data_IF_642887387183
#
_entry.id   IF_642887387183
#
_cell.length_a   1.000
_cell.length_b   1.000
_cell.length_c   1.000
_cell.angle_alpha   90.00
_cell.angle_beta   90.00
_cell.angle_gamma   90.00
#
_symmetry.space_group_name_H-M   'P 1'
#
loop_
_entity.id
_entity.type
_entity.pdbx_description
1 polymer ?
#
# COMPACT_ATOMS: atom_id res chain seq x y z
N UNK A 1 -11.43 -3.64 -2.02
CA UNK A 1 -11.53 -1.91 -1.84
C UNK A 1 -12.32 -2.14 0.01
N UNK A 2 -13.29 -2.69 0.23
CA UNK A 2 -13.90 -2.67 1.34
C UNK A 2 -12.98 -3.95 2.50
N UNK A 3 -12.37 -4.51 1.70
CA UNK A 3 -11.16 -5.31 3.28
C UNK A 3 -10.21 -4.64 3.75
N UNK A 4 -9.54 -3.93 2.78
CA UNK A 4 -8.64 -3.16 3.09
C UNK A 4 -8.80 -1.36 3.89
N UNK A 5 -9.83 -1.72 3.89
CA UNK A 5 -10.57 -0.41 4.37
C UNK A 5 -11.02 -0.40 5.59
N UNK A 6 -11.32 -1.80 6.08
CA UNK A 6 -11.57 -2.16 7.38
C UNK A 6 -10.10 -2.46 8.44
N UNK A 7 -9.07 -2.50 7.97
CA UNK A 7 -8.00 -2.67 8.38
C UNK A 7 -7.42 -1.20 8.66
N UNK A 8 -7.86 -0.65 7.97
CA UNK A 8 -7.69 0.89 8.07
C UNK A 8 -8.38 1.59 9.47
N UNK A 9 -9.59 1.60 9.02
CA UNK A 9 -10.66 2.02 10.06
C UNK A 9 -10.27 1.83 11.80
N UNK A 10 -9.81 0.28 11.76
CA UNK A 10 -9.58 -0.25 13.04
C UNK A 10 -7.86 0.43 13.16
N UNK A 11 -7.08 0.37 12.47
CA UNK A 11 -5.68 1.25 12.84
C UNK A 11 -6.14 2.43 13.27
N UNK A 12 -7.15 3.40 12.51
CA UNK A 12 -7.18 4.94 13.23
C UNK A 12 -8.21 4.53 14.35
N UNK A 13 -9.05 3.72 14.77
CA UNK A 13 -9.55 3.59 15.99
C UNK A 13 -8.61 3.45 16.73
N UNK A 14 -7.70 2.40 16.81
CA UNK A 14 -6.77 1.90 17.98
C UNK A 14 -5.86 3.41 18.18
N UNK A 15 -5.65 3.89 17.34
CA UNK A 15 -4.47 5.41 17.12
C UNK A 15 -5.27 6.52 18.31
N UNK A 16 -7.09 6.66 17.95
CA UNK A 16 -7.71 7.55 19.03
C UNK A 16 -7.68 6.99 20.13
N UNK A 17 -7.92 5.70 20.56
CA UNK A 17 -8.16 4.70 21.79
C UNK A 17 -6.82 5.15 22.69
N UNK A 18 -5.81 5.68 22.09
CA UNK A 18 -4.45 6.72 22.85
C UNK A 18 -4.85 7.73 23.34
N UNK A 19 -5.96 8.52 23.32
CA UNK A 19 -5.93 9.84 24.04
C UNK A 19 -7.28 9.47 24.74
N UNK A 20 -7.89 8.49 24.89
CA UNK A 20 -8.73 8.19 25.88
C UNK A 20 -8.86 8.62 27.52
N UNK A 21 -7.60 8.86 28.02
CA UNK A 21 -7.62 9.71 29.43
C UNK A 21 -7.97 11.33 29.25
N UNK A 22 -8.25 12.52 28.00
CA UNK A 22 -8.17 13.49 27.76
C UNK A 22 -9.63 13.58 26.80
N UNK A 23 -11.20 14.00 27.54
CA UNK A 23 -11.88 13.43 26.57
C UNK A 23 -12.33 14.74 25.80
N UNK A 24 -11.57 16.08 25.64
CA UNK A 24 -11.71 16.49 24.16
C UNK A 24 -10.40 16.32 23.20
N UNK A 25 -9.65 15.57 23.59
CA UNK A 25 -8.34 15.16 22.60
C UNK A 25 -9.08 14.21 22.13
N UNK A 26 -9.64 12.90 22.90
CA UNK A 26 -10.52 11.82 22.33
C UNK A 26 -11.03 12.34 21.26
N UNK A 27 -12.56 13.29 21.47
CA UNK A 27 -13.37 13.43 21.03
C UNK A 27 -12.82 14.06 19.14
N UNK A 28 -11.75 14.97 19.11
CA UNK A 28 -11.13 15.48 18.07
C UNK A 28 -10.78 13.88 17.48
N UNK A 29 -9.82 13.30 17.87
CA UNK A 29 -9.06 11.96 17.55
C UNK A 29 -9.53 11.17 17.08
N UNK A 30 -10.59 10.67 17.75
CA UNK A 30 -11.86 10.03 16.95
C UNK A 30 -12.64 10.13 15.85
N UNK A 31 -13.28 11.39 15.70
CA UNK A 31 -13.84 12.06 14.69
C UNK A 31 -13.07 12.44 13.49
N UNK A 32 -11.42 12.18 13.71
CA UNK A 32 -10.70 12.39 13.09
C UNK A 32 -10.17 10.82 12.20
N UNK A 33 -10.75 10.08 12.88
CA UNK A 33 -10.38 8.54 12.68
C UNK A 33 -11.35 7.88 11.33
N UNK A 34 -12.53 8.22 12.24
CA UNK A 34 -13.73 7.67 11.28
C UNK A 34 -13.85 8.75 10.16
N UNK A 35 -13.59 9.88 9.73
CA UNK A 35 -14.06 11.21 9.06
C UNK A 35 -13.66 10.37 7.40
N UNK A 36 -12.65 9.90 7.11
CA UNK A 36 -13.04 8.12 5.84
C UNK A 36 -13.56 7.61 5.60
N UNK A 37 -14.07 6.88 6.84
CA UNK A 37 -15.28 5.87 6.86
C UNK A 37 -16.26 6.44 6.52
N UNK A 38 -16.80 7.06 7.13
CA UNK A 38 -17.97 8.20 6.86
C UNK A 38 -18.26 8.65 5.60
N UNK A 39 -17.34 9.11 5.09
CA UNK A 39 -17.51 9.35 3.60
C UNK A 39 -17.19 7.93 2.68
N UNK A 40 -16.86 7.20 2.86
CA UNK A 40 -17.18 5.97 2.00
C UNK A 40 -18.19 5.23 2.14
N UNK A 41 -18.75 5.34 3.70
CA UNK A 41 -20.44 5.06 3.81
C UNK A 41 -21.24 6.00 3.22
N UNK A 42 -20.94 6.91 2.82
CA UNK A 42 -21.78 8.11 2.76
C UNK A 42 -21.68 7.93 0.93
N UNK A 43 -20.89 7.40 0.25
CA UNK A 43 -20.24 7.01 -1.13
C UNK A 43 -20.99 5.98 -1.38
N UNK A 44 -21.14 4.92 -0.57
CA UNK A 44 -22.32 3.51 -0.93
C UNK A 44 -23.48 3.81 -1.09
N UNK A 45 -23.75 4.88 0.41
CA UNK A 45 -25.25 5.33 0.10
C UNK A 45 -25.42 5.72 -1.59
N UNK A 46 -24.48 6.59 -1.89
CA UNK A 46 -24.63 7.32 -3.26
C UNK A 46 -24.80 6.55 -4.57
N UNK A 47 -23.86 5.67 -4.27
CA UNK A 47 -23.15 5.30 -5.72
C UNK A 47 -23.55 3.92 -5.56
N UNK A 48 -24.16 3.00 -5.03
CA UNK A 48 -24.71 1.59 -4.94
C UNK A 48 -25.82 1.34 -5.66
N UNK A 49 -27.17 2.43 -4.92
CA UNK A 49 -27.91 2.51 -5.79
C UNK A 49 -27.81 3.19 -7.12
N UNK A 50 -27.62 4.26 -7.56
CA UNK A 50 -27.38 4.60 -8.73
C UNK A 50 -26.44 4.03 -9.79
N UNK A 51 -25.30 3.20 -9.67
CA UNK A 51 -24.93 1.92 -10.35
C UNK A 51 -26.31 0.57 -10.09
N UNK A 52 -26.55 0.18 -9.47
CA UNK A 52 -27.74 -0.49 -9.71
C UNK A 52 -29.29 -0.50 -10.74
N UNK A 53 -28.85 1.22 -11.06
CA UNK A 53 -30.40 1.40 -11.77
C UNK A 53 -29.57 1.92 -13.63
N UNK A 54 -28.55 1.99 -13.20
CA UNK A 54 -27.57 2.68 -14.48
C UNK A 54 -26.14 1.72 -14.93
N UNK A 55 -25.52 1.09 -14.13
CA UNK A 55 -24.46 0.57 -14.72
C UNK A 55 -23.42 1.72 -14.86
N UNK A 56 -23.31 2.64 -14.40
CA UNK A 56 -22.49 3.87 -14.72
C UNK A 56 -20.87 3.29 -14.75
N UNK A 57 -20.82 2.95 -13.79
CA UNK A 57 -19.36 2.78 -13.23
C UNK A 57 -18.74 1.10 -14.44
N UNK A 58 -19.54 0.58 -14.29
CA UNK A 58 -19.18 -0.51 -15.70
C UNK A 58 -19.09 -0.15 -16.78
N UNK A 59 -19.77 0.84 -17.66
CA UNK A 59 -19.66 1.57 -18.57
C UNK A 59 -18.54 2.44 -18.78
N UNK A 60 -18.33 3.59 -17.52
CA UNK A 60 -17.23 4.32 -17.52
C UNK A 60 -16.40 3.17 -18.05
N UNK A 61 -15.78 2.22 -17.12
CA UNK A 61 -14.79 1.49 -17.09
C UNK A 61 -14.23 0.63 -18.18
N UNK A 62 -15.15 -0.04 -18.72
CA UNK A 62 -15.53 -0.11 -20.16
C UNK A 62 -14.69 0.68 -21.43
N UNK A 63 -15.31 1.91 -20.71
CA UNK A 63 -14.90 3.21 -21.55
C UNK A 63 -13.14 3.75 -21.59
N UNK A 64 -13.09 3.39 -20.51
CA UNK A 64 -11.67 3.82 -20.14
C UNK A 64 -10.53 2.89 -21.01
N UNK A 65 -11.13 1.85 -20.51
CA UNK A 65 -10.46 0.34 -20.82
C UNK A 65 -10.15 -0.50 -21.91
N UNK A 66 -10.75 0.16 -23.36
CA UNK A 66 -11.37 -0.49 -24.41
C UNK A 66 -10.30 0.24 -25.02
N UNK A 67 -9.97 1.83 -24.88
CA UNK A 67 -8.85 2.36 -25.80
C UNK A 67 -7.50 1.72 -25.37
N UNK A 68 -7.07 1.57 -24.23
CA UNK A 68 -6.18 0.96 -23.47
C UNK A 68 -5.44 -0.22 -23.59
N UNK A 69 -6.17 -1.16 -24.22
CA UNK A 69 -6.36 -2.58 -25.18
C UNK A 69 -5.86 -2.38 -26.00
N UNK A 70 -6.66 -1.40 -26.67
CA UNK A 70 -6.57 -1.07 -28.61
C UNK A 70 -5.14 -0.33 -28.87
N UNK A 71 -4.20 0.22 -28.28
CA UNK A 71 -3.26 1.67 -28.48
C UNK A 71 -2.41 1.11 -27.45
N UNK A 72 -1.28 0.06 -27.79
CA UNK A 72 0.27 0.26 -26.94
C UNK A 72 0.26 -0.03 -25.91
N UNK A 73 0.97 -1.78 -26.05
CA UNK A 73 1.51 -1.91 -24.74
C UNK A 73 2.64 -1.23 -24.66
N UNK A 74 2.75 -0.38 -23.60
CA UNK A 74 3.04 0.57 -22.74
C UNK A 74 3.38 -0.37 -21.50
N UNK A 75 4.27 -1.02 -21.71
CA UNK A 75 4.66 -1.89 -20.27
C UNK A 75 5.77 -1.01 -19.81
N UNK A 76 5.10 -0.53 -18.74
CA UNK A 76 6.19 0.29 -17.40
C UNK A 76 6.51 -0.65 -16.80
N UNK A 77 7.86 -2.05 -17.59
CA UNK A 77 7.97 -2.77 -16.37
C UNK A 77 9.42 -2.08 -15.47
N UNK A 78 8.73 -1.79 -14.45
CA UNK A 78 9.38 -1.02 -13.32
C UNK A 78 9.03 -1.27 -12.17
N UNK A 79 7.97 -1.98 -11.49
CA UNK A 79 8.12 -2.63 -10.37
C UNK A 79 8.42 -4.36 -10.73
N UNK A 80 8.39 -5.26 -11.83
CA UNK A 80 9.27 -6.14 -11.79
C UNK A 80 10.76 -5.68 -11.33
N UNK A 81 11.14 -5.29 -12.76
CA UNK A 81 12.78 -4.71 -12.52
C UNK A 81 13.06 -4.20 -10.89
N UNK A 82 11.96 -3.53 -10.23
CA UNK A 82 13.02 -3.73 -8.77
C UNK A 82 12.54 -5.11 -8.14
N UNK A 83 11.80 -5.47 -8.05
CA UNK A 83 11.40 -6.88 -7.21
C UNK A 83 12.37 -8.22 -7.23
N UNK A 84 11.92 -8.45 -8.86
CA UNK A 84 12.98 -9.66 -9.67
C UNK A 84 14.50 -9.36 -8.86
N UNK A 85 15.29 -8.30 -8.92
CA UNK A 85 16.59 -8.60 -8.24
C UNK A 85 16.55 -8.64 -7.05
N UNK A 86 15.87 -8.12 -6.15
CA UNK A 86 15.62 -8.29 -4.59
C UNK A 86 15.09 -9.98 -4.18
N UNK A 87 14.26 -10.70 -4.58
CA UNK A 87 14.12 -12.07 -4.58
C UNK A 87 15.03 -12.98 -5.34
N UNK A 88 15.83 -13.00 -6.37
CA UNK A 88 16.81 -13.21 -6.62
C UNK A 88 18.20 -13.48 -5.91
N UNK A 89 18.49 -12.61 -5.08
CA UNK A 89 19.65 -12.15 -3.70
C UNK A 89 18.73 -12.92 -2.85
N UNK A 90 17.76 -13.35 -2.13
CA UNK A 90 16.81 -13.77 -1.18
C UNK A 90 16.74 -14.92 -1.52
N UNK A 91 16.29 -15.42 -2.19
CA UNK A 91 15.63 -16.64 -2.25
C UNK A 91 15.10 -17.24 -3.93
N UNK A 92 16.23 -17.99 -4.75
CA UNK A 92 15.92 -18.85 -5.83
C UNK A 92 15.02 -20.34 -5.79
N UNK A 93 13.63 -20.20 -6.13
CA UNK A 93 12.86 -21.28 -6.08
C UNK A 93 12.95 -22.22 -7.43
N UNK A 94 12.74 -23.19 -7.68
CA UNK A 94 12.66 -23.40 -9.00
C UNK A 94 11.15 -23.83 -8.94
N UNK A 95 10.44 -23.10 -9.38
CA UNK A 95 9.12 -22.56 -9.88
C UNK A 95 8.33 -23.70 -10.26
N UNK A 96 9.13 -24.07 -11.29
CA UNK A 96 8.50 -25.32 -12.20
C UNK A 96 7.91 -26.92 -11.13
N UNK A 97 9.23 -26.83 -10.00
CA UNK A 97 8.92 -28.31 -9.20
C UNK A 97 8.00 -27.97 -8.43
N UNK A 98 7.82 -26.20 -7.63
CA UNK A 98 6.97 -25.96 -6.83
C UNK A 98 5.61 -26.10 -7.46
N UNK A 99 4.93 -25.83 -8.61
CA UNK A 99 4.05 -26.15 -9.56
C UNK A 99 3.63 -27.48 -9.37
N UNK A 100 4.27 -28.17 -9.96
CA UNK A 100 4.48 -29.66 -9.96
C UNK A 100 3.97 -30.19 -8.49
N UNK A 101 4.43 -30.00 -7.23
CA UNK A 101 4.61 -30.35 -6.12
C UNK A 101 3.11 -30.24 -5.43
N UNK A 102 2.68 -29.07 -5.86
CA UNK A 102 0.81 -28.91 -5.89
C UNK A 102 0.00 -29.37 -6.57
N UNK A 103 -0.19 -29.70 -7.45
CA UNK A 103 -0.67 -30.91 -8.55
C UNK A 103 -0.35 -32.23 -8.55
N UNK A 104 0.84 -32.71 -7.99
CA UNK A 104 0.66 -34.17 -7.83
C UNK A 104 1.90 -34.48 -6.32
N UNK A 105 1.39 -34.21 -5.03
CA UNK A 105 2.22 -34.03 -4.07
C UNK A 105 2.51 -35.44 -3.49
N UNK A 106 2.06 -36.66 -4.25
CA UNK A 106 2.81 -38.21 -4.10
C UNK A 106 4.11 -38.39 -4.68
N UNK A 107 4.47 -37.82 -5.38
CA UNK A 107 5.84 -37.74 -6.51
C UNK A 107 7.18 -37.33 -5.64
N UNK A 108 6.54 -36.13 -4.56
CA UNK A 108 8.06 -36.18 -3.95
C UNK A 108 7.79 -36.81 -2.45
N UNK A 109 9.50 -36.92 -2.13
CA UNK A 109 9.66 -37.21 -1.05
C UNK A 109 8.94 -36.27 0.19
N UNK A 110 8.88 -36.79 1.58
CA UNK A 110 8.65 -35.44 2.39
C UNK A 110 9.56 -35.08 3.01
N UNK A 111 10.95 -35.48 2.64
CA UNK A 111 12.34 -33.99 2.74
C UNK A 111 12.47 -33.85 1.56
N UNK A 112 12.16 -33.19 0.47
CA UNK A 112 12.70 -32.36 -0.97
C UNK A 112 12.50 -31.02 -0.47
N UNK A 113 13.76 -30.83 -1.31
CA UNK A 113 13.87 -29.15 -1.00
C UNK A 113 13.45 -28.39 -2.13
N UNK A 114 12.81 -27.57 -2.07
CA UNK A 114 12.55 -27.03 -3.77
C UNK A 114 13.46 -25.62 -3.64
N UNK A 115 13.92 -25.38 -2.55
CA UNK A 115 15.14 -24.05 -2.54
C UNK A 115 16.36 -24.88 -3.63
N UNK A 116 16.82 -24.32 -4.55
CA UNK A 116 17.89 -24.24 -5.35
C UNK A 116 19.00 -24.04 -4.36
N UNK A 117 19.88 -25.15 -4.21
CA UNK A 117 21.18 -25.24 -3.09
C UNK A 117 22.31 -25.65 -4.08
N UNK A 118 23.76 -25.54 -3.05
CA UNK A 118 24.93 -25.77 -3.56
C UNK A 118 25.74 -26.60 -2.10
N UNK A 119 24.78 -26.84 -1.48
CA UNK A 119 25.29 -27.45 0.00
C UNK A 119 24.30 -28.93 0.55
N UNK A 120 24.55 -30.08 0.24
CA UNK A 120 24.50 -31.08 0.56
C UNK A 120 24.46 -31.35 2.12
N UNK A 121 22.85 -32.17 2.44
CA UNK A 121 22.82 -32.50 3.94
C UNK A 121 24.24 -33.25 4.56
N UNK A 122 25.56 -33.44 3.95
CA UNK A 122 26.40 -34.47 4.38
C UNK A 122 27.43 -33.27 4.57
N UNK A 123 26.84 -31.76 4.27
CA UNK A 123 27.95 -30.65 4.87
C UNK A 123 29.15 -30.84 3.28
N UNK A 124 28.90 -31.30 2.27
CA UNK A 124 29.93 -31.32 1.17
C UNK A 124 29.27 -30.33 0.07
N UNK A 125 29.92 -29.41 -0.24
CA UNK A 125 29.61 -28.26 -0.96
C UNK A 125 29.87 -28.59 -2.66
N UNK A 126 29.72 -27.83 -3.93
CA UNK A 126 29.52 -28.15 -4.93
C UNK A 126 30.51 -26.66 -5.30
N UNK A 127 31.48 -27.15 -5.85
CA UNK A 127 33.42 -26.25 -6.09
C UNK A 127 32.88 -25.21 -7.20
N UNK A 128 31.52 -25.27 -8.05
CA UNK A 128 31.22 -23.97 -8.94
C UNK A 128 29.73 -23.77 -9.08
N UNK A 129 29.46 -22.82 -7.80
CA UNK A 129 28.05 -22.22 -7.84
C UNK A 129 27.58 -21.44 -8.32
N UNK A 130 26.32 -22.06 -9.38
CA UNK A 130 25.82 -20.78 -10.24
C UNK A 130 24.82 -20.01 -9.27
N UNK A 131 24.38 -20.54 -8.24
CA UNK A 131 23.34 -19.08 -7.64
C UNK A 131 23.89 -18.68 -6.58
N UNK A 132 23.24 -17.00 -6.86
CA UNK A 132 23.78 -15.88 -5.81
C UNK A 132 22.97 -15.59 -4.61
N UNK A 133 22.16 -16.36 -4.01
CA UNK A 133 21.21 -16.31 -2.92
C UNK A 133 21.59 -16.52 -1.50
N UNK A 134 21.32 -15.44 -0.50
CA UNK A 134 21.71 -15.96 0.79
C UNK A 134 21.34 -16.92 1.43
N UNK A 135 20.81 -17.96 0.84
CA UNK A 135 20.83 -19.34 1.46
C UNK A 135 21.28 -20.39 0.68
N UNK A 136 22.31 -20.06 -0.71
CA UNK A 136 22.54 -21.48 -1.28
C UNK A 136 24.00 -22.08 -1.12
N UNK A 137 24.56 -20.91 0.19
CA UNK A 137 25.66 -22.40 0.61
C UNK A 137 25.03 -23.18 2.30
N UNK A 138 23.87 -22.56 2.48
CA UNK A 138 23.47 -22.82 3.85
C UNK A 138 22.52 -24.78 3.89
N UNK A 139 22.91 -25.73 4.70
CA UNK A 139 22.58 -26.76 4.93
C UNK A 139 21.22 -27.63 6.01
N UNK A 140 20.92 -25.91 6.24
CA UNK A 140 19.42 -25.68 6.56
C UNK A 140 18.10 -25.98 6.02
N UNK A 141 17.18 -26.78 6.80
CA UNK A 141 15.80 -27.31 5.95
C UNK A 141 15.31 -26.09 5.69
N UNK A 142 14.22 -26.35 4.71
CA UNK A 142 13.42 -25.59 3.82
C UNK A 142 12.58 -25.13 4.64
N UNK A 143 12.10 -25.57 6.17
CA UNK A 143 10.72 -25.34 6.82
C UNK A 143 11.83 -24.28 7.89
N UNK A 144 13.06 -24.18 8.13
CA UNK A 144 13.76 -23.69 9.09
C UNK A 144 14.37 -21.89 8.07
N UNK A 145 14.26 -21.97 6.99
CA UNK A 145 14.71 -20.97 6.18
C UNK A 145 13.58 -20.78 6.30
N UNK A 146 12.21 -20.77 5.70
CA UNK A 146 11.19 -20.06 5.61
C UNK A 146 10.23 -19.43 6.69
N UNK A 147 11.08 -20.05 8.32
CA UNK A 147 10.31 -19.18 9.28
C UNK A 147 12.00 -17.90 9.48
N UNK A 148 12.86 -17.98 9.41
CA UNK A 148 13.73 -17.26 9.23
C UNK A 148 13.51 -16.16 8.66
N UNK A 149 13.24 -16.75 7.20
CA UNK A 149 12.52 -15.12 5.84
C UNK A 149 11.54 -14.26 6.32
N UNK A 150 10.52 -15.36 7.34
CA UNK A 150 9.19 -14.56 7.51
C UNK A 150 9.14 -13.76 9.00
N UNK A 151 10.09 -14.21 9.80
CA UNK A 151 10.71 -13.11 10.64
C UNK A 151 11.03 -11.94 10.66
N UNK A 152 12.06 -12.20 9.57
CA UNK A 152 12.69 -11.05 9.22
C UNK A 152 12.33 -10.26 8.43
N UNK A 153 11.75 -10.61 7.18
CA UNK A 153 10.15 -10.03 6.57
C UNK A 153 9.32 -9.00 7.63
N UNK A 154 8.53 -9.57 8.42
CA UNK A 154 7.76 -9.02 9.22
C UNK A 154 9.04 -8.42 10.50
N UNK A 155 9.91 -8.25 10.60
CA UNK A 155 10.46 -7.63 11.46
C UNK A 155 10.81 -6.33 10.70
N UNK A 156 11.38 -6.10 9.04
CA UNK A 156 11.69 -5.63 8.32
C UNK A 156 10.46 -4.37 7.86
N UNK A 157 9.42 -5.07 7.76
CA UNK A 157 7.91 -4.23 7.87
C UNK A 157 7.99 -3.33 8.72
N UNK A 158 7.46 -4.16 9.92
CA UNK A 158 7.30 -3.19 11.18
C UNK A 158 8.11 -2.22 11.56
N UNK A 159 9.54 -2.50 10.95
CA UNK A 159 10.34 -1.09 11.06
C UNK A 159 10.47 0.02 9.75
N UNK A 160 10.02 -0.59 8.68
CA UNK A 160 9.89 0.21 7.85
C UNK A 160 8.32 1.02 7.94
N UNK A 161 7.51 0.14 9.01
CA UNK A 161 6.21 1.28 8.91
C UNK A 161 6.11 1.71 10.29
N UNK A 162 7.17 2.11 11.25
CA UNK A 162 7.46 2.71 11.99
C UNK A 162 8.53 3.76 11.89
N UNK A 163 9.32 3.33 10.85
CA UNK A 163 9.96 4.73 10.40
C UNK A 163 9.45 5.28 9.51
N UNK A 164 8.81 5.23 8.65
CA UNK A 164 7.50 5.99 7.67
C UNK A 164 6.59 6.96 8.55
N UNK A 165 6.01 6.33 9.74
CA UNK A 165 5.20 7.08 10.63
C UNK A 165 6.02 8.07 11.83
N UNK A 166 7.74 7.69 11.58
CA UNK A 166 8.59 8.40 12.37
C UNK A 166 8.64 9.39 11.47
N UNK A 167 9.18 10.01 10.53
CA UNK A 167 9.32 10.09 9.11
C UNK A 167 7.95 11.38 9.17
N UNK A 168 6.90 11.12 8.78
CA UNK A 168 5.81 11.61 8.80
C UNK A 168 5.48 12.63 10.08
N UNK A 169 5.80 12.18 11.13
CA UNK A 169 5.60 12.85 12.07
C UNK A 169 6.54 13.85 12.18
N UNK A 170 7.61 13.93 11.86
CA UNK A 170 9.06 14.71 12.18
C UNK A 170 9.10 15.79 11.18
N UNK A 171 8.33 15.63 9.43
CA UNK A 171 8.19 16.55 8.62
C UNK A 171 6.78 17.22 9.26
N UNK A 172 6.00 16.68 9.74
CA UNK A 172 4.62 17.61 10.25
C UNK A 172 4.82 18.09 11.54
N UNK A 173 6.02 17.87 11.86
CA UNK A 173 6.70 18.81 13.18
C UNK A 173 7.68 19.90 12.42
N UNK A 174 8.02 19.75 11.59
CA UNK A 174 9.01 20.33 10.88
C UNK A 174 8.81 21.74 9.87
N UNK A 175 10.13 22.14 8.85
CA UNK A 175 9.95 23.12 8.11
C UNK A 175 8.72 23.25 7.22
N UNK A 176 8.11 21.52 7.16
CA UNK A 176 7.12 20.98 5.40
C UNK A 176 5.38 21.13 6.62
N UNK A 177 5.41 21.52 8.24
CA UNK A 177 3.99 21.96 8.21
C UNK A 177 4.14 23.68 8.43
N UNK A 178 5.28 24.36 8.50
CA UNK A 178 5.01 25.51 8.18
C UNK A 178 5.16 25.83 6.76
N UNK A 179 5.54 25.19 5.77
CA UNK A 179 5.58 25.71 4.63
C UNK A 179 4.42 25.20 4.00
N UNK A 180 3.48 23.88 4.19
CA UNK A 180 2.21 23.43 3.85
C UNK A 180 0.96 24.41 5.08
N UNK A 181 1.28 25.39 6.17
CA UNK A 181 0.65 26.40 6.79
C UNK A 181 0.85 27.42 6.04
N UNK A 182 1.82 27.94 5.69
CA UNK A 182 2.25 29.00 4.68
C UNK A 182 1.47 29.13 3.25
N UNK A 183 0.61 27.41 2.84
CA UNK A 183 0.35 27.60 1.32
C UNK A 183 -1.03 27.63 2.17
N UNK A 184 -1.28 27.37 3.13
CA UNK A 184 -2.49 27.15 3.95
C UNK A 184 -3.15 28.70 4.33
N UNK A 185 -2.00 29.38 5.20
CA UNK A 185 -2.32 31.02 5.39
C UNK A 185 -2.27 31.98 4.53
N UNK A 186 -1.78 31.35 3.03
CA UNK A 186 -2.02 32.06 1.86
C UNK A 186 -3.74 32.01 1.94
N UNK A 187 -4.43 32.46 2.16
CA UNK A 187 -5.90 32.50 2.70
C UNK A 187 -6.04 33.72 1.13
N UNK A 188 -6.11 33.15 -0.06
CA UNK A 188 -6.41 33.43 -0.87
C UNK A 188 -7.38 35.09 -0.63
N UNK A 189 -6.88 35.85 -0.69
CA UNK A 189 -8.33 37.23 -0.53
C UNK A 189 -9.14 37.32 -1.38
N UNK A 190 -10.42 37.22 -0.95
CA UNK A 190 -11.82 37.75 -2.22
C UNK A 190 -12.21 35.78 -2.18
N UNK A 191 -13.55 36.57 -3.14
CA UNK A 191 -14.45 35.44 -4.21
C UNK A 191 -13.75 34.69 -4.12
N UNK A 192 -12.78 34.18 -4.28
CA UNK A 192 -12.32 32.47 -4.35
C UNK A 192 -11.71 31.57 -3.29
N UNK A 193 -12.39 32.08 -2.20
CA UNK A 193 -12.58 30.74 -1.43
C UNK A 193 -12.55 29.63 -1.59
N UNK A 194 -13.94 29.11 -2.37
CA UNK A 194 -13.13 27.11 -2.51
C UNK A 194 -12.68 26.66 -3.44
N UNK A 195 -11.88 27.69 -3.69
CA UNK A 195 -10.24 27.15 -4.09
C UNK A 195 -9.26 27.29 -3.50
N UNK A 196 -9.18 27.29 -2.44
CA UNK A 196 -8.48 27.02 -0.90
C UNK A 196 -8.68 25.59 -0.72
N UNK A 197 -9.71 24.81 -0.92
CA UNK A 197 -10.76 23.32 -0.26
C UNK A 197 -9.62 22.47 -1.41
N UNK A 198 -9.65 23.56 -2.66
CA UNK A 198 -9.63 22.16 -3.89
C UNK A 198 -7.92 22.06 -3.82
N UNK A 199 -6.71 23.31 -3.09
CA UNK A 199 -5.82 23.40 -3.34
C UNK A 199 -5.45 21.61 -2.05
N UNK A 200 -5.79 21.96 -0.73
CA UNK A 200 -5.53 21.04 0.02
C UNK A 200 -6.02 20.05 -0.41
N UNK A 201 -6.94 19.33 -1.07
CA UNK A 201 -7.43 18.53 -1.93
C UNK A 201 -6.41 17.65 -2.52
N UNK A 202 -5.69 18.86 -3.40
CA UNK A 202 -4.73 18.30 -4.14
C UNK A 202 -3.52 18.24 -3.61
N UNK A 203 -2.99 18.81 -2.57
CA UNK A 203 -2.30 18.54 -1.66
C UNK A 203 -2.70 17.22 -0.95
N UNK A 204 -3.24 16.57 -0.53
CA UNK A 204 -3.99 14.81 -0.31
C UNK A 204 -3.34 14.13 -1.35
N UNK A 205 -4.40 14.60 -2.48
CA UNK A 205 -3.88 14.12 -3.70
C UNK A 205 -2.33 13.11 -3.74
N UNK A 206 -1.56 14.38 -4.25
CA UNK A 206 -0.18 14.42 -4.17
C UNK A 206 0.48 13.38 -3.36
N UNK A 207 0.12 13.83 -1.83
CA UNK A 207 1.11 13.40 -0.75
C UNK A 207 0.59 11.68 -0.86
N UNK A 208 -0.66 11.32 -1.20
CA UNK A 208 -1.16 9.98 -0.99
C UNK A 208 -0.72 9.04 -2.19
N UNK A 209 -0.46 9.63 -3.58
CA UNK A 209 0.57 8.80 -4.67
C UNK A 209 1.87 8.46 -4.35
N UNK A 210 2.67 9.56 -3.43
CA UNK A 210 4.18 9.33 -3.00
C UNK A 210 4.35 8.40 -2.19
N UNK A 211 2.92 8.07 -1.00
CA UNK A 211 3.04 7.53 0.30
C UNK A 211 2.39 6.11 -0.26
N UNK A 212 1.50 6.04 -1.44
CA UNK A 212 1.03 5.10 -1.83
C UNK A 212 -0.48 4.57 -0.87
N UNK A 213 -0.17 4.86 0.63
CA UNK A 213 -1.26 4.70 1.54
C UNK A 213 -1.99 5.53 1.50
N UNK A 214 -3.04 5.69 1.82
CA UNK A 214 -4.24 6.77 2.82
C UNK A 214 -4.37 6.32 3.82
N UNK A 215 -4.33 4.69 4.44
CA UNK A 215 -3.85 4.76 5.77
C UNK A 215 -3.19 5.28 6.72
N UNK A 216 -2.15 5.18 6.37
CA UNK A 216 -0.92 6.21 6.92
C UNK A 216 -0.79 7.25 7.01
N UNK A 217 -1.22 8.13 5.55
CA UNK A 217 -1.63 9.55 6.14
C UNK A 217 -2.81 10.02 6.64
N UNK A 218 -3.56 8.79 6.99
CA UNK A 218 -4.96 9.31 7.83
C UNK A 218 -4.84 9.09 9.38
N UNK A 219 -3.97 7.79 9.55
CA UNK A 219 -3.43 7.66 10.64
C UNK A 219 -2.53 8.39 11.63
N UNK A 220 -1.52 9.32 10.35
CA UNK A 220 -0.72 10.47 10.90
C UNK A 220 -1.35 11.61 11.21
N UNK A 221 -2.41 11.67 10.76
CA UNK A 221 -3.38 13.14 10.70
C UNK A 221 -4.50 13.29 11.99
N UNK A 222 -4.34 11.96 12.52
CA UNK A 222 -5.46 11.52 13.83
C UNK A 222 -4.29 12.15 14.74
N UNK A 223 -3.68 11.80 15.19
CA UNK A 223 -2.94 11.85 16.40
C UNK A 223 -2.86 13.71 16.72
N UNK A 224 -2.61 14.66 15.17
CA UNK A 224 -2.30 15.42 15.28
C UNK A 224 -3.76 16.47 15.10
N UNK A 225 -4.85 16.01 15.10
CA UNK A 225 -6.26 16.80 14.85
C UNK A 225 -6.77 16.13 16.53
N UNK A 226 -6.36 15.26 17.32
CA UNK A 226 -6.22 14.81 18.94
C UNK A 226 -5.69 15.75 19.61
N UNK A 227 -4.18 16.62 19.18
CA UNK A 227 -3.61 17.57 20.01
C UNK A 227 -4.07 18.80 19.80
N UNK A 228 -5.00 19.32 18.41
CA UNK A 228 -5.21 19.91 18.42
C UNK A 228 -4.75 20.83 17.46
N UNK A 229 -3.35 20.74 16.93
CA UNK A 229 -2.38 21.18 16.04
C UNK A 229 -2.91 21.42 14.49
N UNK A 230 -4.01 20.84 14.20
CA UNK A 230 -4.75 20.58 12.96
C UNK A 230 -6.47 20.67 13.06
N UNK A 231 -7.42 21.13 12.35
CA UNK A 231 -8.41 20.95 12.87
C UNK A 231 -8.94 20.01 11.93
N UNK A 232 -10.31 19.56 12.37
CA UNK A 232 -10.86 18.48 11.50
C UNK A 232 -11.73 19.14 10.30
N UNK A 233 -11.50 20.68 10.04
CA UNK A 233 -11.90 20.93 8.90
C UNK A 233 -11.11 20.73 8.17
N UNK A 234 -9.62 21.03 8.58
CA UNK A 234 -8.75 20.94 7.55
C UNK A 234 -8.11 19.45 7.00
N UNK A 235 -8.43 18.79 8.02
CA UNK A 235 -8.64 17.00 7.90
C UNK A 235 -9.23 17.14 6.55
N UNK A 236 -10.75 17.13 6.76
CA UNK A 236 -11.63 16.34 5.51
C UNK A 236 -10.95 16.85 3.81
N UNK A 237 -10.91 17.72 3.32
CA UNK A 237 -10.26 18.12 2.03
C UNK A 237 -8.98 17.49 2.01
N UNK A 238 -8.28 17.23 2.95
CA UNK A 238 -7.18 16.05 2.74
C UNK A 238 -7.73 14.89 2.53
N UNK A 239 -8.56 13.91 3.30
CA UNK A 239 -8.47 13.17 3.39
C UNK A 239 -9.70 12.56 2.17
N UNK A 240 -10.15 13.53 1.54
CA UNK A 240 -10.83 13.80 0.19
C UNK A 240 -10.34 13.75 -1.04
N UNK A 241 -8.66 14.04 -1.06
CA UNK A 241 -8.22 14.32 -1.78
C UNK A 241 -6.91 13.07 -1.50
N UNK A 242 -6.89 12.28 -0.65
CA UNK A 242 -6.34 10.83 -0.58
C UNK A 242 -7.07 10.06 -1.00
N UNK A 243 -8.31 9.92 -0.97
CA UNK A 243 -9.19 8.73 -1.64
C UNK A 243 -9.07 8.68 -2.99
N UNK A 244 -8.88 9.81 -3.60
CA UNK A 244 -8.68 10.19 -5.00
C UNK A 244 -6.93 9.98 -5.40
N UNK A 245 -6.44 9.96 -4.81
CA UNK A 245 -4.82 9.50 -4.76
C UNK A 245 -4.22 8.25 -4.94
N UNK A 246 -5.52 7.21 -4.18
CA UNK A 246 -5.33 5.88 -4.11
C UNK A 246 -5.78 5.35 -5.21
N UNK A 247 -6.89 6.00 -5.65
CA UNK A 247 -7.54 5.60 -7.02
C UNK A 247 -6.72 5.55 -7.85
N UNK A 248 -5.73 6.87 -8.50
CA UNK A 248 -4.75 7.12 -9.20
C UNK A 248 -3.76 6.27 -9.47
N UNK A 249 -3.35 6.21 -7.50
CA UNK A 249 -2.53 4.82 -8.30
C UNK A 249 -2.76 3.41 -8.11
N UNK A 250 -3.69 2.62 -8.03
CA UNK A 250 -4.50 1.86 -8.85
C UNK A 250 -4.56 1.45 -10.50
N UNK A 251 -4.62 2.91 -10.69
CA UNK A 251 -4.73 3.29 -12.53
C UNK A 251 -3.27 3.08 -12.69
N UNK A 252 -1.89 3.77 -11.87
CA UNK A 252 -0.50 3.79 -12.45
C UNK A 252 -0.02 2.17 -12.32
N UNK A 253 -0.69 1.46 -11.52
CA UNK A 253 -0.18 0.19 -11.55
C UNK A 253 -0.53 -0.94 -12.71
N UNK A 254 -1.96 -0.51 -12.61
CA UNK A 254 -2.65 -1.19 -13.50
C UNK A 254 -1.79 -0.73 -15.19
N UNK A 255 -1.05 0.15 -15.43
CA UNK A 255 -0.82 0.90 -16.25
C UNK A 255 0.56 0.00 -16.18
N UNK A 256 1.02 -0.28 -15.04
CA UNK A 256 2.48 -0.79 -14.77
C UNK A 256 2.25 -2.62 -15.01
N UNK A 257 1.41 -2.74 -15.31
CA UNK A 257 1.34 -4.35 -15.31
C UNK A 257 1.43 -5.00 -16.91
N UNK A 258 2.41 -5.86 -17.28
CA UNK A 258 2.85 -6.20 -18.63
C UNK A 258 1.54 -7.18 -19.59
N UNK A 259 1.17 -6.63 -20.80
CA UNK A 259 -0.42 -6.95 -21.18
C UNK A 259 0.15 -8.55 -21.93
N UNK A 260 1.89 -8.89 -21.58
CA UNK A 260 2.11 -10.55 -22.05
C UNK A 260 1.75 -11.52 -21.30
N UNK A 261 0.98 -11.09 -19.28
CA UNK A 261 0.86 -12.13 -18.89
C UNK A 261 -0.91 -12.65 -19.03
N UNK A 262 -1.49 -11.43 -20.40
CA UNK A 262 -2.85 -12.70 -19.89
C UNK A 262 -3.21 -13.34 -21.56
N UNK A 263 -1.94 -13.57 -21.93
CA UNK A 263 -1.48 -14.00 -23.05
C UNK A 263 -1.59 -15.95 -22.69
N UNK A 264 -1.30 -15.51 -21.86
CA UNK A 264 -0.87 -17.56 -21.02
C UNK A 264 -2.40 -18.01 -20.54
N UNK A 265 -3.20 -17.70 -20.51
CA UNK A 265 -4.47 -17.95 -19.98
C UNK A 265 -5.96 -17.74 -20.77
N UNK A 266 -5.66 -17.66 -22.31
CA UNK A 266 -6.38 -17.48 -23.66
C UNK A 266 -6.01 -18.78 -24.29
#
# INVERSE_FOLDING_TARGET
MIGSELGSSLVNAMVSLAYSGKPEQFRRAFSAAILGDVFNICGLFVIFPMEMFTGLIEKVSWWIVDPLISEQGLSFKTLDLLTDPINQIILQVNEAELLNATIRPEMFAPNHSFVQRCSFKNGSRVYNCPYNHLFANTSLSDKNIGWIVLFISIFCLVMCLVGIVYLIQKLLDGHAANYVRNLLSKQCPGMWKPCTGYLVMLVGLVVTILIQSNSIFSSSLTPLVGSGVVTLEQMYPLVLGSNIGTTFSGVLAAFSTDPSRFEKYT
#
